data_IF_824659191425
#
_entry.id   IF_824659191425
#
_cell.length_a   1.000
_cell.length_b   1.000
_cell.length_c   1.000
_cell.angle_alpha   90.00
_cell.angle_beta   90.00
_cell.angle_gamma   90.00
#
_symmetry.space_group_name_H-M   'P 1'
#
loop_
_entity.id
_entity.type
_entity.pdbx_description
1 polymer ?
#
# COMPACT_ATOMS: atom_id res chain seq x y z
N UNK A 1 16.67 -2.77 -11.30
CA UNK A 1 15.71 -3.89 -12.00
C UNK A 1 14.33 -4.16 -10.14
N UNK A 2 15.01 -3.99 -9.31
CA UNK A 2 13.90 -4.24 -8.29
C UNK A 2 13.44 -2.68 -7.52
N UNK A 3 13.87 -1.97 -7.68
CA UNK A 3 13.44 -0.29 -7.27
C UNK A 3 12.93 0.13 -8.47
N UNK A 4 13.23 -0.04 -9.80
CA UNK A 4 12.00 0.34 -10.73
C UNK A 4 11.23 -0.12 -10.98
N UNK A 5 10.71 -1.33 -10.78
CA UNK A 5 9.61 -1.93 -10.12
C UNK A 5 8.78 -1.67 -9.21
N UNK A 6 9.70 -0.98 -8.21
CA UNK A 6 8.71 -0.46 -7.07
C UNK A 6 8.32 1.36 -7.18
N UNK A 7 8.92 1.43 -8.06
CA UNK A 7 8.85 2.87 -8.73
C UNK A 7 7.53 2.85 -9.27
N UNK A 8 7.45 1.78 -10.21
CA UNK A 8 6.45 1.63 -11.52
C UNK A 8 5.02 1.09 -10.64
N UNK A 9 5.54 0.07 -9.53
CA UNK A 9 4.10 0.11 -8.88
C UNK A 9 3.78 1.02 -8.00
N UNK A 10 4.57 2.10 -7.09
CA UNK A 10 4.16 3.13 -7.00
C UNK A 10 3.26 4.05 -7.69
N UNK A 11 3.93 4.21 -8.47
CA UNK A 11 2.95 5.30 -9.84
C UNK A 11 2.16 4.84 -10.13
N UNK A 12 1.48 3.33 -10.60
CA UNK A 12 0.60 3.10 -11.13
C UNK A 12 -0.65 2.75 -9.72
N UNK A 13 -0.49 3.35 -9.34
CA UNK A 13 -1.74 3.49 -7.96
C UNK A 13 -2.41 4.48 -8.21
N UNK A 14 -2.95 5.05 -9.26
CA UNK A 14 -3.19 6.58 -9.95
C UNK A 14 -4.96 6.12 -9.45
N UNK A 15 -5.97 7.14 -9.47
CA UNK A 15 -7.05 7.40 -9.14
C UNK A 15 -7.68 6.67 -10.75
N UNK A 16 -7.52 6.60 -11.39
CA UNK A 16 -8.25 6.39 -13.13
C UNK A 16 -8.34 4.62 -13.17
N UNK A 17 -7.37 4.19 -12.50
CA UNK A 17 -7.68 2.59 -12.38
C UNK A 17 -9.13 2.06 -11.96
N UNK A 18 -9.32 0.92 -12.29
CA UNK A 18 -10.77 0.58 -11.45
C UNK A 18 -10.01 0.08 -10.03
N UNK A 19 -10.65 -0.08 -9.11
CA UNK A 19 -10.53 -0.15 -8.01
C UNK A 19 -9.86 -1.15 -7.46
N UNK A 20 -10.25 -2.47 -8.12
CA UNK A 20 -9.71 -3.83 -7.72
C UNK A 20 -8.11 -3.21 -8.04
N UNK A 21 -8.05 -3.09 -9.58
CA UNK A 21 -6.85 -2.93 -10.42
C UNK A 21 -5.94 -2.14 -9.04
N UNK A 22 -6.40 -1.28 -8.75
CA UNK A 22 -5.76 -0.78 -7.75
C UNK A 22 -5.51 -1.15 -6.56
N UNK A 23 -6.24 -1.86 -5.81
CA UNK A 23 -5.92 -2.65 -4.76
C UNK A 23 -4.79 -3.26 -4.96
N UNK A 24 -4.78 -4.10 -5.84
CA UNK A 24 -4.01 -5.41 -6.49
C UNK A 24 -1.99 -4.34 -7.05
N UNK A 25 -1.84 -3.65 -7.16
CA UNK A 25 -1.39 -2.84 -7.36
C UNK A 25 -0.50 -2.24 -5.79
N UNK A 26 -1.35 -2.07 -5.31
CA UNK A 26 -1.21 -2.09 -4.01
C UNK A 26 -0.05 -3.13 -2.94
N UNK A 27 -1.28 -4.48 -3.36
CA UNK A 27 -0.56 -5.87 -2.29
C UNK A 27 0.52 -5.81 -3.03
N UNK A 28 1.15 -5.33 -4.52
CA UNK A 28 2.16 -5.84 -5.19
C UNK A 28 3.60 -4.91 -4.32
N UNK A 29 3.26 -4.19 -4.55
CA UNK A 29 4.18 -2.73 -3.96
C UNK A 29 4.49 -3.17 -2.50
N UNK A 30 3.64 -3.59 -1.70
CA UNK A 30 4.26 -4.79 -0.39
C UNK A 30 4.65 -5.80 -0.48
N UNK A 31 4.57 -6.42 -1.19
CA UNK A 31 5.29 -7.96 -1.31
C UNK A 31 6.44 -7.61 -2.26
N UNK A 32 6.49 -6.59 -2.67
CA UNK A 32 7.94 -6.06 -3.65
C UNK A 32 9.06 -5.79 -2.19
N UNK A 33 8.16 -4.41 -1.27
CA UNK A 33 9.62 -4.09 -0.60
C UNK A 33 9.23 -5.33 0.27
N UNK A 34 8.94 -6.43 0.91
CA UNK A 34 9.53 -7.73 1.88
C UNK A 34 10.15 -8.41 0.55
N UNK A 35 10.18 -8.98 -0.47
CA UNK A 35 10.87 -9.24 -1.33
C UNK A 35 12.66 -8.57 -1.08
N UNK A 36 12.41 -7.91 -1.50
CA UNK A 36 14.02 -6.59 -1.23
C UNK A 36 14.48 -6.70 0.45
N UNK A 37 13.62 -7.73 1.25
CA UNK A 37 14.50 -8.24 2.03
C UNK A 37 15.74 -9.80 1.95
N UNK A 38 15.19 -10.08 1.31
CA UNK A 38 15.44 -11.51 1.18
C UNK A 38 14.69 -12.91 2.05
N UNK A 39 13.72 -12.29 2.76
CA UNK A 39 13.55 -13.32 3.83
C UNK A 39 12.19 -13.69 3.49
N UNK A 40 12.60 -15.24 3.08
CA UNK A 40 11.15 -16.11 2.68
C UNK A 40 10.09 -16.30 3.36
N UNK A 41 10.13 -15.90 4.81
CA UNK A 41 9.49 -15.97 5.91
C UNK A 41 8.53 -14.88 5.57
N UNK A 42 9.43 -13.92 5.36
CA UNK A 42 8.82 -12.13 5.48
C UNK A 42 7.52 -12.11 4.55
N UNK A 43 8.09 -12.35 3.52
CA UNK A 43 7.63 -12.59 2.23
C UNK A 43 6.29 -13.24 2.16
N UNK A 44 6.41 -14.74 2.78
CA UNK A 44 5.51 -15.36 2.75
C UNK A 44 3.89 -14.63 3.69
N UNK A 45 4.42 -14.28 5.03
CA UNK A 45 3.55 -13.50 5.76
C UNK A 45 3.27 -12.15 5.22
N UNK A 46 3.79 -11.46 4.66
CA UNK A 46 2.47 -10.29 3.79
C UNK A 46 2.14 -10.99 2.57
N UNK A 47 2.56 -11.31 2.06
CA UNK A 47 1.60 -11.67 0.95
C UNK A 47 0.31 -12.53 1.54
N UNK A 48 0.36 -13.62 2.41
CA UNK A 48 -0.86 -14.21 2.88
C UNK A 48 -1.80 -13.21 3.91
N UNK A 49 -0.66 -12.09 4.62
CA UNK A 49 -1.84 -10.78 5.01
C UNK A 49 -2.86 -9.88 4.28
N UNK A 50 -1.52 -9.61 2.96
CA UNK A 50 -2.47 -8.96 2.37
C UNK A 50 -3.74 -9.33 1.82
N UNK A 51 -3.55 -10.87 0.75
CA UNK A 51 -4.49 -10.99 0.05
C UNK A 51 -5.64 -11.79 1.25
N UNK A 52 -5.60 -12.09 2.67
CA UNK A 52 -6.94 -11.92 3.75
C UNK A 52 -7.44 -10.32 4.03
N UNK A 53 -6.79 -9.23 3.49
CA UNK A 53 -7.14 -8.08 3.22
C UNK A 53 -7.90 -7.53 2.39
N UNK A 54 -7.51 -7.97 0.92
CA UNK A 54 -8.32 -7.69 -0.47
C UNK A 54 -9.73 -7.35 -0.88
N UNK A 55 -10.62 -8.83 -0.38
CA UNK A 55 -11.65 -8.08 -0.10
C UNK A 55 -12.16 -6.63 0.49
N UNK A 56 -11.85 -7.14 1.71
CA UNK A 56 -12.30 -6.23 2.32
C UNK A 56 -11.72 -4.16 2.12
N UNK A 57 -10.40 -4.13 1.70
CA UNK A 57 -9.91 -3.04 1.23
C UNK A 57 -11.03 -2.68 -0.17
N UNK A 58 -10.88 -3.56 -1.24
CA UNK A 58 -11.58 -3.42 -2.34
C UNK A 58 -12.98 -2.90 -1.91
N UNK A 59 -13.58 -3.40 -0.54
CA UNK A 59 -15.32 -2.84 -0.33
C UNK A 59 -15.23 -1.64 0.36
N UNK A 60 -13.81 -1.17 1.31
CA UNK A 60 -13.89 -0.25 1.62
C UNK A 60 -13.62 1.01 0.78
N UNK A 61 -12.53 0.80 -0.06
CA UNK A 61 -12.22 1.60 -1.42
C UNK A 61 -13.37 2.26 -2.48
N UNK A 62 -14.56 1.28 -2.39
CA UNK A 62 -15.57 1.52 -2.95
C UNK A 62 -16.29 2.46 -2.56
N UNK A 63 -16.76 1.95 -1.03
CA UNK A 63 -17.43 2.90 -0.09
C UNK A 63 -16.92 4.25 -0.53
N UNK A 64 -15.24 4.90 -0.35
CA UNK A 64 -14.88 5.92 -0.22
C UNK A 64 -14.49 6.27 -1.39
N UNK A 65 -14.88 6.04 -2.78
CA UNK A 65 -14.89 6.35 -3.84
C UNK A 65 -13.59 6.53 -4.70
N UNK A 66 -12.38 5.62 -4.11
CA UNK A 66 -11.00 5.60 -3.99
C UNK A 66 -10.88 5.57 -2.28
N UNK A 67 -9.50 4.64 -2.27
CA UNK A 67 -9.09 5.67 -0.59
C UNK A 67 -8.04 6.67 -0.90
N UNK A 68 -7.66 6.92 -1.95
CA UNK A 68 -7.13 7.99 -2.13
C UNK A 68 -5.44 7.69 -1.45
N UNK A 69 -4.81 6.62 -1.26
CA UNK A 69 -3.56 6.38 -0.66
C UNK A 69 -2.35 7.37 -1.61
N UNK A 70 -2.04 8.21 -1.97
CA UNK A 70 -2.08 9.21 -2.81
C UNK A 70 -0.43 9.03 -3.04
N UNK A 71 -0.26 8.82 -4.43
CA UNK A 71 1.34 8.61 -5.13
C UNK A 71 2.21 8.72 -4.13
N UNK A 72 2.01 9.80 -3.37
CA UNK A 72 3.07 10.63 -2.93
C UNK A 72 3.39 9.98 -1.32
N UNK A 73 2.73 9.32 -0.63
CA UNK A 73 2.91 8.22 0.19
C UNK A 73 3.64 6.81 0.20
N UNK A 74 3.82 6.33 -1.01
CA UNK A 74 4.34 5.43 -1.72
C UNK A 74 5.70 6.34 -2.50
N UNK A 75 6.03 7.43 -2.57
CA UNK A 75 6.80 7.95 -2.85
C UNK A 75 7.94 8.36 -1.97
N UNK A 76 7.35 8.57 -0.97
CA UNK A 76 7.96 8.55 0.58
C UNK A 76 8.77 7.56 0.82
N UNK A 77 8.18 6.49 0.32
CA UNK A 77 8.31 4.87 0.96
C UNK A 77 9.90 4.75 0.04
N UNK A 78 9.39 5.17 -1.32
CA UNK A 78 10.63 4.74 -2.41
C UNK A 78 11.29 5.44 -2.28
N UNK A 79 11.63 6.65 -2.21
CA UNK A 79 12.74 7.39 -1.93
C UNK A 79 13.61 7.12 -0.84
N UNK A 80 12.96 6.84 0.35
CA UNK A 80 14.20 6.35 1.84
C UNK A 80 14.25 4.96 1.04
N UNK A 81 13.85 4.19 0.43
CA UNK A 81 14.28 3.07 0.41
C UNK A 81 15.66 3.24 -0.54
N UNK A 82 15.59 4.02 -1.51
CA UNK A 82 16.32 4.42 -2.68
C UNK A 82 17.56 4.89 -2.01
N UNK A 83 17.42 5.88 -0.87
CA UNK A 83 18.51 6.29 -0.35
C UNK A 83 19.25 5.46 0.75
N UNK A 84 18.89 4.37 0.66
CA UNK A 84 19.18 3.41 1.62
C UNK A 84 18.81 3.71 3.19
N UNK A 85 17.65 4.71 3.65
CA UNK A 85 17.35 5.19 4.98
C UNK A 85 16.69 4.28 5.79
N UNK A 86 16.77 3.49 6.12
CA UNK A 86 16.12 2.16 6.88
C UNK A 86 14.72 2.96 7.87
N UNK A 87 15.40 4.19 8.93
CA UNK A 87 14.59 4.54 9.51
C UNK A 87 13.17 5.68 9.09
N UNK A 88 14.13 6.12 7.82
CA UNK A 88 13.18 6.90 7.18
C UNK A 88 11.63 6.38 6.26
N UNK A 89 12.24 4.65 5.54
CA UNK A 89 11.36 4.19 5.23
C UNK A 89 10.42 3.49 6.16
N UNK A 90 11.18 3.23 7.07
CA UNK A 90 10.25 2.26 8.26
C UNK A 90 8.63 3.50 8.77
N UNK A 91 9.55 4.95 8.77
CA UNK A 91 8.50 6.30 9.60
C UNK A 91 7.60 6.32 8.29
N UNK A 92 7.83 6.50 7.18
CA UNK A 92 6.97 6.62 5.68
C UNK A 92 5.85 5.93 6.00
N UNK A 93 6.38 4.45 5.82
CA UNK A 93 5.40 3.28 5.86
C UNK A 93 4.41 3.65 7.15
N UNK A 94 4.96 3.39 8.30
CA UNK A 94 3.90 4.08 9.18
C UNK A 94 3.00 5.03 9.30
N UNK A 95 3.28 6.27 8.35
CA UNK A 95 2.57 7.00 8.36
C UNK A 95 1.66 7.08 7.45
N UNK A 96 1.74 5.85 6.29
CA UNK A 96 1.07 5.24 5.59
C UNK A 96 -0.17 4.52 6.20
N UNK A 97 0.31 3.40 6.97
CA UNK A 97 -0.46 3.01 7.44
C UNK A 97 -1.73 2.89 8.36
N UNK A 98 -1.09 4.50 9.24
CA UNK A 98 -2.23 5.45 10.07
C UNK A 98 -2.98 6.23 9.17
N UNK A 99 -2.52 6.44 8.02
CA UNK A 99 -3.10 7.46 7.03
C UNK A 99 -4.88 6.59 6.76
N UNK A 100 -4.43 5.54 6.15
CA UNK A 100 -5.52 4.21 5.84
C UNK A 100 -6.20 3.48 6.47
N UNK A 101 -5.43 3.89 7.73
CA UNK A 101 -6.81 3.50 9.53
C UNK A 101 -7.34 4.82 9.86
N UNK A 102 -6.86 5.83 9.94
CA UNK A 102 -7.84 6.92 9.46
C UNK A 102 -9.21 7.35 8.77
N UNK A 103 -8.81 6.99 7.46
CA UNK A 103 -9.37 6.55 6.25
C UNK A 103 -10.80 5.78 6.66
N UNK A 104 -10.42 4.77 6.97
CA UNK A 104 -11.31 3.47 6.85
C UNK A 104 -12.64 3.77 8.31
N UNK A 105 -11.20 4.12 9.32
CA UNK A 105 -12.32 4.71 10.46
C UNK A 105 -13.15 5.53 10.34
N UNK A 106 -12.81 7.02 9.97
CA UNK A 106 -14.30 7.60 8.24
C UNK A 106 -15.10 7.31 7.67
N UNK A 107 -14.68 6.27 6.58
CA UNK A 107 -15.66 5.07 6.23
C UNK A 107 -16.26 4.21 7.18
N UNK A 108 -15.81 3.91 8.35
CA UNK A 108 -16.75 2.91 8.69
C UNK A 108 -17.97 3.87 9.96
N UNK A 109 -17.37 4.76 9.87
CA UNK A 109 -18.37 5.85 11.31
C UNK A 109 -19.82 6.29 10.14
N UNK A 110 -19.07 6.50 8.70
CA UNK A 110 -20.09 7.66 7.73
C UNK A 110 -21.18 6.60 6.83
N UNK A 111 -20.92 5.45 7.51
CA UNK A 111 -22.05 4.31 6.27
C UNK A 111 -22.31 2.91 7.34
N UNK A 112 -22.68 3.46 8.61
CA UNK A 112 -24.08 2.51 9.05
C UNK A 112 -25.38 3.56 8.65
N UNK A 113 -25.96 2.99 7.72
CA UNK A 113 -27.78 2.99 7.89
C UNK A 113 -28.41 2.83 9.18
#
# INVERSE_FOLDING_TARGET
MQLDQLLELAATNNEDADIVTWVRNDLRFHTAIAEMTGNSLHVRLISQLRELQFEQTVKTARRLGGLGAPIAEHGAIVDAIAAADAEGAKTAMAAHLRAIQERAQIAQAYGEP
#
